data_IF_041273251551
#
_entry.id   IF_041273251551
#
_cell.length_a   1.000
_cell.length_b   1.000
_cell.length_c   1.000
_cell.angle_alpha   90.00
_cell.angle_beta   90.00
_cell.angle_gamma   90.00
#
_symmetry.space_group_name_H-M   'P 1'
#
loop_
_entity.id
_entity.type
_entity.pdbx_description
1 polymer ?
#
# COMPACT_ATOMS: atom_id res chain seq x y z
N UNK A 1 9.51 0.49 -13.96
CA UNK A 1 8.01 0.06 -13.32
C UNK A 1 8.17 0.29 -11.95
N UNK A 2 6.87 0.73 -11.48
CA UNK A 2 6.66 0.68 -10.37
C UNK A 2 5.25 0.00 -10.14
N UNK A 3 5.52 -0.72 -8.68
CA UNK A 3 3.86 -1.23 -8.14
C UNK A 3 3.19 -0.61 -7.31
N UNK A 4 2.43 -0.51 -6.79
CA UNK A 4 1.37 0.17 -6.47
C UNK A 4 0.85 -1.21 -5.18
N UNK A 5 1.16 -0.49 -3.81
CA UNK A 5 0.33 -1.66 -2.42
C UNK A 5 -0.16 -1.13 -1.33
N UNK A 6 -1.54 -1.35 -1.30
CA UNK A 6 -1.97 -0.78 -0.12
C UNK A 6 -1.42 -1.08 1.03
N UNK A 7 -1.63 0.19 2.42
CA UNK A 7 -1.14 -0.31 3.67
C UNK A 7 -2.37 -1.34 4.28
N UNK A 8 -1.43 -1.29 5.56
CA UNK A 8 -2.19 -2.38 6.65
C UNK A 8 -2.79 -1.52 7.52
N UNK A 9 -3.59 -1.44 8.28
CA UNK A 9 -4.83 -1.35 9.01
C UNK A 9 -3.63 -1.08 10.46
N UNK A 10 -2.85 -1.87 10.65
CA UNK A 10 -2.16 -2.58 11.74
C UNK A 10 -0.56 -2.39 11.44
N UNK A 11 0.02 -1.53 12.57
CA UNK A 11 1.57 -1.09 12.69
C UNK A 11 2.11 -1.35 13.60
N UNK A 12 3.19 -1.99 13.83
CA UNK A 12 4.08 -2.24 14.71
C UNK A 12 5.94 -1.36 14.73
N UNK A 13 5.96 -0.90 15.87
CA UNK A 13 7.58 -0.57 16.35
C UNK A 13 8.73 -1.57 15.89
N UNK A 14 9.68 -1.46 14.93
CA UNK A 14 10.59 -2.19 15.30
C UNK A 14 12.14 -1.51 14.96
N UNK A 15 12.99 -1.58 15.97
CA UNK A 15 14.12 -0.56 16.30
C UNK A 15 15.10 -1.72 16.25
N UNK A 16 14.81 -3.04 16.06
CA UNK A 16 15.98 -3.79 16.35
C UNK A 16 16.22 -4.64 15.05
N UNK A 17 15.99 -4.09 13.90
CA UNK A 17 16.27 -5.32 12.61
C UNK A 17 17.06 -3.79 11.84
N UNK A 18 16.29 -3.83 10.51
CA UNK A 18 16.98 -2.89 9.37
C UNK A 18 16.51 -1.35 9.85
N UNK A 19 17.56 -0.53 9.96
CA UNK A 19 17.51 0.74 9.82
C UNK A 19 16.46 1.64 8.61
N UNK A 20 15.75 2.55 9.03
CA UNK A 20 15.90 3.32 7.64
C UNK A 20 16.39 3.97 7.02
N UNK A 21 16.43 3.89 4.98
CA UNK A 21 17.06 4.56 4.21
C UNK A 21 16.95 6.28 4.42
N UNK A 22 15.61 6.81 4.75
CA UNK A 22 15.23 7.90 4.56
C UNK A 22 13.98 8.45 5.41
N UNK A 23 13.26 9.70 5.17
CA UNK A 23 12.01 10.26 5.30
C UNK A 23 10.97 9.82 4.21
N UNK A 24 10.01 9.91 4.71
CA UNK A 24 8.77 10.04 3.70
C UNK A 24 8.51 11.08 2.38
N UNK A 25 8.72 10.91 1.23
CA UNK A 25 8.96 11.65 0.42
C UNK A 25 7.76 12.94 0.76
N UNK A 26 6.79 13.02 1.23
CA UNK A 26 5.57 14.36 1.71
C UNK A 26 5.56 14.63 3.25
N UNK A 27 6.59 14.11 3.70
CA UNK A 27 6.38 14.24 5.52
C UNK A 27 6.01 15.60 6.26
N UNK A 28 6.07 16.63 5.36
CA UNK A 28 5.60 18.05 5.56
C UNK A 28 4.15 17.84 5.45
N UNK A 29 3.55 16.90 4.31
CA UNK A 29 1.93 16.98 4.66
C UNK A 29 1.55 16.02 5.25
N UNK A 30 2.51 15.36 5.88
CA UNK A 30 2.16 14.26 6.88
C UNK A 30 2.00 14.91 8.59
N UNK A 31 3.22 15.95 8.53
CA UNK A 31 3.13 16.81 9.38
C UNK A 31 1.15 17.72 9.36
N UNK A 32 1.15 18.32 8.41
CA UNK A 32 -0.33 18.66 8.70
C UNK A 32 -1.23 18.13 9.10
N UNK A 33 -1.23 16.47 8.68
CA UNK A 33 -2.37 16.23 9.25
C UNK A 33 -2.16 15.34 10.11
N UNK A 34 -0.58 15.28 11.18
CA UNK A 34 -0.95 15.05 12.36
C UNK A 34 -1.45 15.99 13.08
N UNK A 35 -0.95 17.32 13.03
CA UNK A 35 -1.64 18.21 13.67
C UNK A 35 -3.20 18.97 13.47
N UNK A 36 -3.38 18.24 12.11
CA UNK A 36 -5.15 18.06 12.30
C UNK A 36 -5.84 16.86 13.18
N UNK A 37 -5.26 15.89 13.21
CA UNK A 37 -5.50 14.59 14.02
C UNK A 37 -5.41 15.15 15.69
N UNK A 38 -4.42 16.14 16.01
CA UNK A 38 -4.09 16.19 17.01
C UNK A 38 -5.20 17.95 17.85
N UNK A 39 -5.72 17.90 17.07
CA UNK A 39 -6.74 19.07 17.20
C UNK A 39 -8.18 18.18 17.17
N UNK A 40 -8.19 17.05 17.18
CA UNK A 40 -9.80 16.11 17.23
C UNK A 40 -9.31 15.45 18.85
N UNK A 41 -10.79 15.45 19.42
CA UNK A 41 -11.62 14.88 20.33
C UNK A 41 -11.32 13.76 20.23
N UNK A 42 -11.42 12.41 21.62
CA UNK A 42 -11.36 10.84 21.25
C UNK A 42 -12.65 10.90 20.69
N UNK A 43 -13.72 11.13 20.57
CA UNK A 43 -14.78 10.91 20.36
C UNK A 43 -15.23 11.38 18.41
N UNK A 44 -14.30 12.28 17.96
CA UNK A 44 -14.46 12.94 16.59
C UNK A 44 -13.15 11.63 16.07
N UNK A 45 -12.23 11.32 16.82
CA UNK A 45 -11.49 10.32 16.58
C UNK A 45 -12.06 8.72 16.24
N UNK A 46 -12.62 8.70 17.24
CA UNK A 46 -13.29 7.22 16.94
C UNK A 46 -14.59 6.97 15.99
N UNK A 47 -15.23 8.21 15.50
CA UNK A 47 -15.89 8.72 14.69
C UNK A 47 -15.06 7.96 13.15
N UNK A 48 -13.57 8.75 12.85
CA UNK A 48 -12.97 8.74 11.97
C UNK A 48 -12.68 7.93 11.66
N UNK A 49 -12.04 6.85 12.68
CA UNK A 49 -11.44 5.65 12.48
C UNK A 49 -11.79 4.40 12.35
N UNK A 50 -13.56 4.52 12.87
CA UNK A 50 -14.96 3.67 12.81
C UNK A 50 -14.13 2.24 13.45
N UNK A 51 -13.56 2.31 14.92
CA UNK A 51 -13.07 0.82 15.60
C UNK A 51 -13.67 1.00 16.89
N UNK A 52 -13.20 0.09 17.74
CA UNK A 52 -13.59 -0.29 19.03
C UNK A 52 -12.71 0.79 20.00
N UNK A 53 -13.15 0.76 21.07
CA UNK A 53 -12.45 1.66 22.37
C UNK A 53 -11.43 1.50 22.44
N UNK A 54 -11.04 0.35 22.40
CA UNK A 54 -9.30 -0.34 22.93
C UNK A 54 -8.32 0.08 22.19
N UNK A 55 -8.81 -0.13 20.20
CA UNK A 55 -8.16 0.46 19.53
C UNK A 55 -7.84 1.84 19.18
N UNK A 56 -9.11 2.99 19.79
CA UNK A 56 -8.89 3.91 19.60
C UNK A 56 -7.89 4.69 21.04
N UNK A 57 -8.07 3.94 22.11
CA UNK A 57 -7.33 4.59 22.88
C UNK A 57 -5.76 4.03 22.60
N UNK A 58 -5.56 3.17 22.10
CA UNK A 58 -4.33 2.54 21.60
C UNK A 58 -3.64 3.62 19.94
N UNK A 59 -4.31 3.84 19.66
CA UNK A 59 -4.43 4.85 18.65
C UNK A 59 -4.03 6.56 19.13
N UNK A 60 -4.69 6.83 19.88
CA UNK A 60 -4.73 7.90 20.86
C UNK A 60 -3.69 8.51 21.68
N UNK A 61 -3.16 7.40 22.47
CA UNK A 61 -1.71 7.35 23.13
C UNK A 61 -0.61 7.53 22.03
N UNK A 62 -0.72 6.64 20.48
CA UNK A 62 0.18 6.80 19.92
C UNK A 62 0.59 8.30 18.98
N UNK A 63 -0.60 8.72 18.80
CA UNK A 63 -0.96 10.27 18.20
C UNK A 63 -0.53 11.31 19.04
N UNK A 64 -0.84 10.88 20.33
CA UNK A 64 -0.28 12.48 21.78
C UNK A 64 1.32 12.04 21.18
N UNK A 65 1.92 10.57 21.34
CA UNK A 65 3.45 10.70 21.14
C UNK A 65 4.49 10.18 19.91
N UNK A 66 3.39 10.80 18.74
CA UNK A 66 4.04 10.71 17.76
C UNK A 66 5.46 11.65 17.31
N UNK A 67 6.35 11.19 16.87
CA UNK A 67 7.26 11.71 16.39
C UNK A 67 7.74 11.12 15.18
N UNK A 68 7.56 11.60 13.94
CA UNK A 68 7.90 11.87 12.66
C UNK A 68 9.24 11.76 11.90
N UNK A 69 10.10 11.85 13.01
CA UNK A 69 11.58 12.12 12.73
C UNK A 69 12.23 11.28 13.74
N UNK A 70 12.13 10.82 14.62
CA UNK A 70 13.31 9.55 15.77
C UNK A 70 12.73 8.26 15.75
N UNK A 71 12.64 7.47 16.42
CA UNK A 71 12.87 6.13 16.75
C UNK A 71 11.67 5.51 15.21
N UNK A 72 12.08 5.48 14.03
CA UNK A 72 11.45 5.02 13.07
C UNK A 72 11.56 3.84 12.51
N UNK A 73 10.80 2.91 11.88
CA UNK A 73 10.54 1.73 12.05
C UNK A 73 10.58 1.98 10.16
N UNK A 74 11.23 0.60 9.22
CA UNK A 74 11.04 1.23 7.85
C UNK A 74 9.35 0.62 7.61
N UNK A 75 8.76 1.23 6.41
CA UNK A 75 7.62 1.37 6.55
C UNK A 75 7.00 -0.31 6.17
N UNK A 76 7.62 -1.23 5.00
CA UNK A 76 7.87 -2.37 4.88
C UNK A 76 7.76 -3.04 5.99
N UNK A 77 8.38 -3.11 7.02
CA UNK A 77 8.40 -3.82 8.34
C UNK A 77 7.61 -3.35 9.44
N UNK A 78 7.18 -2.27 9.45
CA UNK A 78 6.21 -1.47 10.17
C UNK A 78 4.85 -1.68 10.11
N UNK A 79 4.45 -2.11 8.96
CA UNK A 79 3.07 -2.76 8.35
C UNK A 79 2.66 -3.95 8.75
N UNK A 80 1.91 -4.18 9.44
CA UNK A 80 1.42 -5.45 9.43
C UNK A 80 -0.17 -5.84 9.33
N UNK A 81 -0.04 -6.92 8.41
CA UNK A 81 -1.07 -7.39 7.57
C UNK A 81 -1.48 -8.59 6.87
N UNK A 82 -2.35 -9.22 6.06
CA UNK A 82 -2.22 -10.65 5.26
C UNK A 82 -0.75 -10.48 4.03
N UNK A 83 -0.85 -8.83 3.35
CA UNK A 83 -0.55 -8.84 2.29
C UNK A 83 0.63 -9.06 3.03
N UNK A 84 1.54 -7.88 3.50
CA UNK A 84 2.87 -8.07 4.29
C UNK A 84 3.36 -9.24 4.95
N UNK A 85 2.44 -10.29 5.47
CA UNK A 85 2.89 -11.74 6.24
C UNK A 85 3.38 -12.67 5.19
N UNK A 86 2.47 -12.08 3.62
CA UNK A 86 3.03 -13.25 2.70
C UNK A 86 3.65 -12.90 1.83
N UNK A 87 3.87 -11.47 1.56
CA UNK A 87 5.12 -10.70 1.33
C UNK A 87 6.53 -11.54 1.89
N UNK A 88 6.63 -11.62 3.27
CA UNK A 88 7.84 -12.00 4.07
C UNK A 88 8.92 -11.31 4.08
N UNK A 89 8.43 -10.05 4.41
CA UNK A 89 9.93 -9.27 4.27
C UNK A 89 11.15 -9.42 5.03
N UNK A 90 10.86 -10.04 5.92
CA UNK A 90 12.18 -10.60 6.74
C UNK A 90 12.86 -11.23 6.53
N UNK A 91 12.47 -12.49 5.55
CA UNK A 91 13.31 -13.58 4.84
C UNK A 91 14.03 -12.81 3.67
N UNK A 92 13.82 -11.64 3.00
CA UNK A 92 14.30 -10.86 2.38
C UNK A 92 15.99 -10.68 1.95
N UNK A 93 16.56 -11.38 1.04
CA UNK A 93 17.70 -10.75 0.72
C UNK A 93 18.44 -9.47 0.52
N UNK A 94 19.51 -9.09 0.23
CA UNK A 94 19.68 -7.79 0.08
C UNK A 94 19.42 -7.82 -1.52
N UNK A 95 19.68 -8.13 -2.71
CA UNK A 95 18.68 -8.17 -3.76
C UNK A 95 17.61 -7.87 -3.94
N UNK A 96 16.67 -8.61 -2.55
CA UNK A 96 15.02 -8.51 -2.67
C UNK A 96 14.93 -7.17 -2.01
N UNK A 97 15.34 -6.49 -1.59
CA UNK A 97 15.24 -5.30 -0.94
C UNK A 97 15.47 -3.96 -1.97
N UNK A 98 16.51 -4.24 -2.58
CA UNK A 98 17.35 -3.35 -3.64
C UNK A 98 16.09 -3.16 -4.82
N UNK A 99 15.54 -4.02 -5.15
CA UNK A 99 14.36 -4.49 -5.71
C UNK A 99 13.40 -4.09 -5.19
N UNK A 100 12.86 -4.21 -4.29
CA UNK A 100 11.43 -3.39 -3.47
C UNK A 100 11.64 -1.96 -3.67
N UNK A 101 12.79 -1.48 -3.08
CA UNK A 101 13.00 -0.34 -2.82
C UNK A 101 13.19 0.65 -3.70
N UNK A 102 13.38 0.17 -5.00
CA UNK A 102 13.61 0.39 -6.78
C UNK A 102 12.28 0.74 -6.80
N UNK A 103 10.88 -0.42 -7.11
CA UNK A 103 9.75 -0.59 -8.15
C UNK A 103 8.88 -0.47 -6.51
N UNK A 104 8.23 -0.85 -5.91
CA UNK A 104 7.56 -0.66 -4.61
C UNK A 104 7.17 0.36 -4.14
N UNK A 105 6.23 1.00 -4.07
CA UNK A 105 5.40 2.11 -3.70
C UNK A 105 3.99 1.52 -2.94
N UNK A 106 4.35 2.19 -1.67
CA UNK A 106 3.03 2.22 -0.36
C UNK A 106 2.30 3.20 -0.39
N UNK A 107 0.74 2.72 -0.51
CA UNK A 107 0.14 4.22 -0.73
C UNK A 107 -0.31 4.07 0.81
N UNK A 108 -0.33 5.16 0.99
CA UNK A 108 -0.82 5.80 2.44
C UNK A 108 -1.56 6.82 2.52
N UNK A 109 -2.57 6.97 3.75
CA UNK A 109 -3.24 7.74 4.14
C UNK A 109 -2.59 8.84 4.49
N UNK A 110 -1.53 8.67 5.39
CA UNK A 110 -1.13 9.83 6.38
C UNK A 110 0.08 9.99 5.46
N UNK A 111 0.76 9.23 5.14
CA UNK A 111 2.29 9.73 4.31
C UNK A 111 2.26 10.17 3.06
N UNK A 112 0.93 9.63 2.07
CA UNK A 112 0.91 9.64 0.60
C UNK A 112 1.95 8.53 -0.17
N UNK A 113 2.97 8.40 -0.47
CA UNK A 113 3.80 7.57 -1.17
C UNK A 113 4.97 6.91 -0.05
N UNK A 114 5.14 5.84 0.17
CA UNK A 114 6.29 5.46 1.00
C UNK A 114 7.07 4.33 0.18
N UNK A 115 8.43 4.44 0.11
CA UNK A 115 9.44 3.82 -0.48
C UNK A 115 9.50 2.28 0.70
N UNK A 116 9.33 0.97 0.24
CA UNK A 116 9.99 0.35 1.38
C UNK A 116 10.59 0.26 2.78
N UNK A 117 11.25 1.22 2.16
CA UNK A 117 12.69 1.86 3.89
C UNK A 117 12.60 3.14 3.97
N UNK A 118 11.64 4.15 3.76
CA UNK A 118 11.11 5.03 4.21
C UNK A 118 10.75 4.66 5.92
N UNK A 119 11.29 5.78 6.93
CA UNK A 119 10.72 5.76 8.24
C UNK A 119 9.81 5.71 8.61
N UNK A 120 8.99 5.08 8.95
CA UNK A 120 7.37 5.65 10.09
C UNK A 120 7.15 5.43 11.36
N UNK A 121 6.54 6.16 11.64
CA UNK A 121 5.78 5.89 13.23
C UNK A 121 4.38 5.14 12.86
N UNK A 122 3.72 3.96 13.86
CA UNK A 122 2.31 3.83 13.56
C UNK A 122 1.39 4.77 13.63
N UNK A 123 0.75 4.89 12.62
CA UNK A 123 -0.40 5.58 12.65
C UNK A 123 -1.90 5.10 12.76
N UNK A 124 -2.93 5.44 12.69
CA UNK A 124 -4.69 5.14 12.11
C UNK A 124 -4.92 5.92 11.13
N UNK A 125 -5.22 6.36 9.94
CA UNK A 125 -6.45 6.65 9.13
C UNK A 125 -6.18 6.14 7.79
N UNK A 126 -7.62 5.72 7.12
CA UNK A 126 -7.85 5.14 6.13
C UNK A 126 -7.76 6.59 4.90
N UNK A 127 -7.75 5.77 3.74
CA UNK A 127 -8.15 6.76 2.95
C UNK A 127 -9.54 7.47 2.20
N UNK A 128 -10.42 6.94 2.60
CA UNK A 128 -12.04 7.00 2.59
C UNK A 128 -12.34 7.53 3.92
N UNK A 129 -11.03 7.93 5.32
CA UNK A 129 -12.13 8.43 6.43
C UNK A 129 -12.48 10.23 6.03
N UNK A 130 -13.36 10.12 6.85
CA UNK A 130 -14.07 11.62 6.40
C UNK A 130 -13.41 12.72 7.09
N UNK A 131 -12.12 12.81 6.51
CA UNK A 131 -11.17 14.31 7.10
C UNK A 131 -10.93 15.17 6.31
N UNK A 132 -11.24 16.70 6.70
CA UNK A 132 -11.88 18.05 6.18
C UNK A 132 -10.35 18.00 6.33
N UNK A 133 -8.91 18.52 5.69
CA UNK A 133 -7.98 19.11 6.08
C UNK A 133 -7.68 20.36 5.63
N UNK A 134 -7.68 21.58 5.88
CA UNK A 134 -7.60 23.10 5.16
C UNK A 134 -9.01 22.94 4.47
N UNK A 135 -8.81 23.43 3.41
CA UNK A 135 -9.93 23.26 2.43
C UNK A 135 -10.51 22.20 1.64
N UNK A 136 -9.93 21.12 1.92
CA UNK A 136 -9.98 19.79 1.56
C UNK A 136 -11.10 18.93 1.94
N UNK A 137 -12.29 18.38 1.20
CA UNK A 137 -13.45 18.01 1.82
C UNK A 137 -12.76 16.62 1.79
N UNK A 138 -11.79 15.78 1.29
CA UNK A 138 -11.32 14.75 1.80
C UNK A 138 -9.92 14.14 1.87
N UNK A 139 -9.27 13.35 1.90
CA UNK A 139 -7.85 12.73 1.59
C UNK A 139 -7.95 12.83 0.22
N UNK A 140 -9.17 12.73 -0.36
CA UNK A 140 -8.15 12.23 -2.43
C UNK A 140 -8.03 13.35 -2.44
N UNK A 141 -8.72 14.64 -2.55
CA UNK A 141 -8.58 16.11 -2.97
C UNK A 141 -7.26 16.26 -2.12
N UNK A 142 -7.15 16.03 -0.42
CA UNK A 142 -5.99 16.34 0.22
C UNK A 142 -4.75 16.04 -0.71
N UNK A 143 -4.98 14.72 -1.25
CA UNK A 143 -3.46 14.92 -1.75
C UNK A 143 -3.64 14.60 -3.42
N UNK A 144 -4.59 14.86 -3.99
CA UNK A 144 -4.71 15.49 -5.17
C UNK A 144 -3.84 14.54 -6.24
N UNK A 145 -2.71 14.97 -7.36
CA UNK A 145 -2.17 14.54 -7.90
C UNK A 145 -0.97 14.53 -7.62
N UNK A 146 -0.42 13.91 -6.28
CA UNK A 146 0.60 14.14 -5.52
C UNK A 146 1.42 12.46 -5.42
N UNK A 147 0.03 11.70 -5.17
CA UNK A 147 0.65 10.37 -5.24
C UNK A 147 0.54 10.06 -6.63
N UNK A 148 0.34 10.34 -7.67
CA UNK A 148 0.51 9.64 -9.04
C UNK A 148 1.72 10.32 -9.41
N UNK A 149 2.37 11.37 -8.85
CA UNK A 149 3.71 12.11 -9.12
C UNK A 149 4.88 11.51 -8.82
N UNK A 150 4.48 10.82 -7.24
CA UNK A 150 4.93 10.28 -6.37
C UNK A 150 5.42 8.94 -6.77
N UNK A 151 4.44 8.26 -7.68
CA UNK A 151 4.50 6.92 -8.06
C UNK A 151 5.17 6.70 -9.51
N UNK A 152 5.01 7.48 -10.34
CA UNK A 152 4.73 7.60 -12.02
C UNK A 152 6.80 7.90 -12.00
N UNK A 153 7.03 6.86 -12.77
CA UNK A 153 8.70 7.03 -13.35
C UNK A 153 8.57 7.44 -14.72
N UNK A 154 10.19 7.55 -15.29
CA UNK A 154 9.82 7.79 -16.57
C UNK A 154 9.46 7.14 -17.26
N UNK A 155 9.39 5.57 -16.98
CA UNK A 155 8.91 4.58 -18.42
C UNK A 155 7.20 4.30 -18.37
N UNK A 156 6.90 5.00 -16.86
CA UNK A 156 5.34 5.36 -16.73
C UNK A 156 4.52 3.97 -16.75
N UNK A 157 4.86 2.95 -16.29
CA UNK A 157 4.87 1.54 -16.24
C UNK A 157 4.05 1.39 -14.87
N UNK A 158 3.37 1.29 -14.02
CA UNK A 158 2.38 0.77 -12.98
C UNK A 158 1.81 -0.15 -12.91
N UNK A 159 2.14 -0.75 -11.84
CA UNK A 159 1.24 -2.27 -11.72
C UNK A 159 0.69 -2.34 -10.61
N UNK A 160 -1.27 -2.77 -10.49
CA UNK A 160 -1.58 -2.01 -9.16
C UNK A 160 -1.48 -3.37 -8.78
N UNK A 161 -1.20 -3.70 -7.40
CA UNK A 161 -1.78 -4.69 -6.52
C UNK A 161 -2.68 -3.88 -5.35
N UNK A 162 -2.51 -2.20 -5.42
CA UNK A 162 -3.72 -1.77 -4.41
C UNK A 162 -5.05 -2.17 -4.54
N UNK A 163 -5.85 -1.89 -2.99
CA UNK A 163 -7.54 -2.10 -3.04
C UNK A 163 -8.34 -0.46 -3.81
N UNK A 164 -9.03 -0.82 -4.41
CA UNK A 164 -9.48 0.17 -4.90
C UNK A 164 -9.74 1.39 -4.00
N UNK A 165 -9.72 1.34 -2.83
CA UNK A 165 -9.36 2.43 -1.93
C UNK A 165 -8.29 3.64 -2.11
N UNK A 166 -6.94 2.82 -2.80
CA UNK A 166 -5.74 3.60 -3.02
C UNK A 166 -5.32 3.53 -4.44
N UNK A 167 -5.76 2.78 -5.32
CA UNK A 167 -5.73 2.52 -6.47
C UNK A 167 -6.69 3.73 -7.19
N UNK A 168 -7.29 4.61 -7.19
CA UNK A 168 -8.49 5.66 -7.43
C UNK A 168 -7.27 6.75 -7.23
N UNK A 169 -6.50 7.01 -6.19
CA UNK A 169 -5.51 8.43 -5.98
C UNK A 169 -4.27 8.39 -7.50
N UNK A 170 -4.08 7.54 -7.81
CA UNK A 170 -3.41 7.27 -8.64
C UNK A 170 -4.38 7.16 -10.23
N UNK A 171 -5.40 6.42 -10.36
CA UNK A 171 -6.03 5.80 -11.49
C UNK A 171 -7.10 7.36 -12.13
N UNK A 172 -6.81 8.03 -11.42
CA UNK A 172 -7.88 9.36 -12.04
C UNK A 172 -6.88 10.30 -12.60
N UNK A 173 -5.27 10.30 -12.51
CA UNK A 173 -4.37 11.09 -13.42
C UNK A 173 -3.61 10.68 -13.71
N UNK A 174 -4.00 9.20 -14.26
CA UNK A 174 -3.09 8.75 -15.20
C UNK A 174 -3.34 9.46 -16.83
N UNK A 175 -2.03 9.36 -17.37
CA UNK A 175 -2.21 10.01 -19.24
C UNK A 175 -2.42 9.00 -20.08
N UNK A 176 -2.23 9.22 -21.23
CA UNK A 176 -1.92 8.72 -22.16
C UNK A 176 -0.75 7.54 -22.55
N UNK A 177 0.22 8.34 -21.96
CA UNK A 177 1.57 7.65 -21.90
C UNK A 177 1.78 6.68 -20.91
N UNK A 178 0.82 6.74 -19.98
CA UNK A 178 0.91 5.76 -18.86
C UNK A 178 0.66 4.00 -19.33
N UNK A 179 0.89 2.96 -19.34
CA UNK A 179 0.95 1.65 -18.68
C UNK A 179 0.54 1.13 -17.68
N UNK A 180 -0.84 1.52 -17.19
CA UNK A 180 -1.53 0.60 -16.04
C UNK A 180 -2.12 -0.58 -16.00
N UNK A 181 -1.63 -1.23 -14.79
CA UNK A 181 -1.85 -2.59 -15.13
C UNK A 181 -2.39 -3.15 -14.16
N UNK A 182 -3.87 -3.49 -13.75
CA UNK A 182 -4.42 -4.30 -12.62
C UNK A 182 -4.33 -5.41 -12.53
N UNK A 183 -3.92 -5.93 -11.16
CA UNK A 183 -3.86 -7.55 -10.95
C UNK A 183 -5.06 -7.84 -10.47
N UNK A 184 -5.62 -8.40 -10.95
CA UNK A 184 -7.02 -9.57 -10.84
C UNK A 184 -6.83 -10.88 -10.06
N UNK A 185 -7.26 -10.95 -8.53
CA UNK A 185 -7.32 -12.30 -7.97
C UNK A 185 -8.83 -13.11 -7.96
N UNK A 186 -8.69 -13.95 -8.11
CA UNK A 186 -10.21 -14.36 -8.46
C UNK A 186 -10.66 -15.83 -7.87
N UNK A 187 -11.47 -16.63 -7.89
CA UNK A 187 -11.74 -18.33 -8.25
C UNK A 187 -12.94 -18.19 -8.32
N UNK A 188 -13.45 -19.17 -9.23
CA UNK A 188 -14.55 -19.87 -9.53
C UNK A 188 -15.19 -20.31 -8.29
N UNK A 189 -16.44 -20.06 -7.79
CA UNK A 189 -17.61 -20.05 -7.04
C UNK A 189 -18.82 -19.93 -7.51
N UNK A 190 -19.49 -21.21 -7.30
CA UNK A 190 -21.39 -21.21 -7.68
C UNK A 190 -21.34 -20.76 -9.38
N UNK A 191 -20.52 -20.87 -10.62
CA UNK A 191 -19.98 -21.02 -11.52
C UNK A 191 -19.83 -19.31 -12.00
N UNK A 192 -19.26 -18.21 -11.39
CA UNK A 192 -18.93 -16.94 -11.05
C UNK A 192 -17.65 -16.64 -10.61
N UNK A 193 -16.92 -15.80 -11.41
CA UNK A 193 -15.29 -15.31 -10.70
C UNK A 193 -15.69 -14.36 -9.79
N UNK A 194 -15.43 -14.78 -8.94
CA UNK A 194 -15.44 -13.54 -7.39
C UNK A 194 -13.89 -13.95 -6.83
N UNK A 195 -13.88 -12.11 -6.19
CA UNK A 195 -12.41 -11.69 -6.06
C UNK A 195 -13.24 -12.52 -3.84
N UNK A 196 -12.23 -12.73 -3.46
CA UNK A 196 -12.31 -13.14 -1.50
C UNK A 196 -11.37 -12.33 -1.31
N UNK A 197 -11.30 -11.03 -0.55
CA UNK A 197 -10.52 -10.70 -0.12
C UNK A 197 -9.91 -10.73 0.57
N UNK A 198 -9.47 -11.76 1.47
CA UNK A 198 -8.52 -12.56 2.40
C UNK A 198 -7.86 -12.91 1.14
N UNK A 199 -8.16 -14.04 0.19
CA UNK A 199 -7.22 -14.64 -0.50
C UNK A 199 -6.62 -13.50 -1.87
N UNK A 200 -6.93 -12.45 -1.61
CA UNK A 200 -6.72 -11.12 -2.71
C UNK A 200 -5.53 -10.61 -1.81
N UNK A 201 -5.58 -10.59 -0.98
CA UNK A 201 -4.46 -9.49 0.32
C UNK A 201 -3.13 -10.65 0.36
N UNK A 202 -3.13 -12.13 0.21
CA UNK A 202 -2.61 -13.35 0.65
C UNK A 202 -1.69 -13.39 -0.94
N UNK A 203 -2.19 -13.40 -1.78
CA UNK A 203 -1.68 -13.19 -3.40
C UNK A 203 -1.21 -11.94 -3.93
N UNK A 204 -1.76 -10.97 -3.22
CA UNK A 204 -0.98 -9.39 -3.76
C UNK A 204 0.72 -8.81 -3.22
N UNK A 205 0.68 -9.94 -1.64
CA UNK A 205 2.07 -10.04 -0.79
C UNK A 205 2.82 -10.98 -1.46
N UNK A 206 2.19 -12.24 -2.23
CA UNK A 206 3.22 -13.16 -2.71
C UNK A 206 3.63 -12.75 -3.98
N UNK A 207 2.71 -12.08 -4.95
CA UNK A 207 2.95 -11.41 -5.94
C UNK A 207 3.95 -10.21 -6.13
N UNK A 208 4.25 -9.79 -5.11
CA UNK A 208 5.67 -8.56 -4.91
C UNK A 208 6.88 -9.29 -4.31
N UNK A 209 6.32 -10.75 -3.16
CA UNK A 209 7.42 -11.37 -3.41
C UNK A 209 8.21 -12.23 -4.26
N UNK A 210 6.77 -12.45 -5.17
CA UNK A 210 7.21 -13.67 -6.74
C UNK A 210 8.16 -12.36 -7.55
N UNK A 211 7.88 -11.04 -7.16
CA UNK A 211 8.59 -9.79 -8.28
C UNK A 211 9.61 -9.91 -8.01
N UNK A 212 10.47 -9.51 -6.45
CA UNK A 212 11.67 -9.51 -6.57
C UNK A 212 12.06 -10.63 -6.05
N UNK A 213 11.98 -12.14 -5.89
CA UNK A 213 12.58 -12.91 -6.09
C UNK A 213 13.18 -13.32 -7.38
N UNK A 214 12.09 -12.66 -8.42
CA UNK A 214 12.28 -13.32 -9.95
C UNK A 214 13.04 -12.32 -10.82
N UNK A 215 13.31 -10.57 -9.78
CA UNK A 215 13.87 -9.37 -10.32
C UNK A 215 12.90 -8.81 -11.61
N UNK A 216 11.95 -8.51 -11.61
CA UNK A 216 11.00 -9.02 -12.42
C UNK A 216 10.67 -7.54 -13.24
N UNK A 217 11.00 -7.24 -14.34
CA UNK A 217 11.21 -5.41 -14.75
C UNK A 217 10.21 -5.60 -15.87
N UNK A 218 9.59 -6.55 -16.68
CA UNK A 218 8.60 -6.53 -17.53
C UNK A 218 7.45 -7.07 -17.38
N UNK A 219 6.31 -6.60 -17.70
CA UNK A 219 5.26 -7.44 -17.20
C UNK A 219 5.15 -8.12 -17.62
N UNK A 220 5.07 -8.56 -18.64
CA UNK A 220 5.09 -10.15 -19.48
C UNK A 220 5.42 -11.01 -18.62
N UNK A 221 6.60 -11.06 -17.84
CA UNK A 221 6.90 -12.14 -16.84
C UNK A 221 5.92 -12.36 -15.33
N UNK A 222 5.06 -11.11 -14.97
CA UNK A 222 4.10 -11.54 -14.19
C UNK A 222 3.15 -12.67 -14.43
N UNK A 223 3.24 -12.88 -15.45
CA UNK A 223 2.23 -14.26 -16.11
C UNK A 223 2.35 -15.08 -15.88
N UNK A 224 3.91 -15.02 -15.11
CA UNK A 224 3.98 -16.64 -15.02
C UNK A 224 4.18 -17.09 -13.43
N UNK A 225 3.44 -16.03 -12.34
CA UNK A 225 3.11 -16.16 -11.16
C UNK A 225 2.26 -17.33 -11.06
N UNK A 226 2.36 -18.46 -10.34
CA UNK A 226 1.67 -19.90 -10.10
C UNK A 226 1.89 -19.65 -8.64
N UNK A 227 2.02 -18.76 -7.68
CA UNK A 227 1.64 -19.08 -6.37
C UNK A 227 0.23 -19.43 -5.27
N UNK A 228 0.24 -19.73 -4.61
CA UNK A 228 -1.20 -20.03 -3.68
C UNK A 228 -2.53 -21.16 -4.33
N UNK A 229 -2.08 -21.35 -5.78
CA UNK A 229 -2.73 -21.91 -6.76
C UNK A 229 -3.00 -21.03 -7.58
N UNK A 230 -2.59 -20.09 -8.02
CA UNK A 230 -3.11 -18.85 -9.10
C UNK A 230 -2.93 -19.48 -10.24
N UNK A 231 -3.32 -19.09 -11.75
CA UNK A 231 -2.62 -19.21 -12.81
C UNK A 231 -3.03 -18.00 -13.07
N UNK A 232 -2.36 -17.69 -14.37
CA UNK A 232 -2.37 -16.55 -15.27
C UNK A 232 -3.76 -17.16 -16.26
N UNK A 233 -4.88 -16.20 -16.48
CA UNK A 233 -6.11 -16.54 -17.72
C UNK A 233 -5.82 -16.00 -18.78
N UNK A 234 -5.14 -15.83 -19.87
CA UNK A 234 -5.20 -15.34 -20.85
C UNK A 234 -6.56 -15.00 -21.25
N UNK A 235 -7.70 -15.98 -21.66
CA UNK A 235 -9.00 -15.71 -21.64
C UNK A 235 -9.99 -14.49 -21.38
N UNK A 236 -9.45 -14.23 -19.94
CA UNK A 236 -10.11 -13.38 -18.67
C UNK A 236 -9.05 -12.31 -18.58
N UNK A 237 -7.93 -11.69 -19.25
CA UNK A 237 -7.24 -10.82 -19.17
C UNK A 237 -7.27 -9.90 -20.12
N UNK A 238 -6.88 -8.91 -20.45
CA UNK A 238 -6.29 -7.53 -21.54
C UNK A 238 -5.01 -7.01 -21.23
N UNK A 239 -4.34 -5.75 -22.14
CA UNK A 239 -3.58 -5.56 -21.94
C UNK A 239 -3.29 -4.60 -20.77
N UNK A 240 -4.69 -3.98 -19.77
CA UNK A 240 -4.84 -3.19 -18.57
C UNK A 240 -5.15 -4.18 -17.53
N UNK A 241 -5.26 -5.53 -17.41
CA UNK A 241 -5.87 -6.23 -16.58
C UNK A 241 -5.71 -7.72 -16.51
N UNK A 242 -4.36 -8.03 -15.83
CA UNK A 242 -3.94 -9.53 -15.78
C UNK A 242 -4.62 -9.94 -14.63
N UNK A 243 -5.79 -11.60 -15.33
CA UNK A 243 -6.36 -11.95 -14.38
C UNK A 243 -5.75 -13.30 -13.67
N UNK A 244 -6.09 -13.43 -12.45
CA UNK A 244 -5.26 -14.94 -11.86
C UNK A 244 -6.25 -15.71 -11.37
N UNK A 245 -7.01 -16.86 -11.71
CA UNK A 245 -8.05 -17.38 -10.88
C UNK A 245 -6.74 -18.39 -10.20
N UNK A 246 -7.57 -18.73 -9.55
CA UNK A 246 -7.33 -20.03 -7.86
C UNK A 246 -7.78 -20.71 -8.57
N UNK A 247 -7.51 -22.00 -8.86
CA UNK A 247 -7.38 -23.71 -8.99
C UNK A 247 -7.63 -24.19 -7.67
N UNK A 248 -8.44 -24.40 -6.91
CA UNK A 248 -8.33 -25.62 -5.75
C UNK A 248 -8.15 -26.99 -5.97
#
# INVERSE_FOLDING_TARGET
MKIILSPAKKMNINLDTLEPMGLPMFIDRSTEILEWLKGKSKDELKELWKCNDKIVEQNVRRLENMDLYHRLTPAILSYEGIAYQYMAPTVFEDGHFEYIQEHLRILSAFYGVLKPMDGVTPYRLEMKAKATIGNEKNLYEYWGDMLYKGVRDEKGIIINLASKEYSKCIERYLSEEDTYISITFCELSAGKLVTKGTYAKMARGEMVRFMAENCIENPEEIKKFNRLGYIFREDLSSKIEYVFERRL
#
